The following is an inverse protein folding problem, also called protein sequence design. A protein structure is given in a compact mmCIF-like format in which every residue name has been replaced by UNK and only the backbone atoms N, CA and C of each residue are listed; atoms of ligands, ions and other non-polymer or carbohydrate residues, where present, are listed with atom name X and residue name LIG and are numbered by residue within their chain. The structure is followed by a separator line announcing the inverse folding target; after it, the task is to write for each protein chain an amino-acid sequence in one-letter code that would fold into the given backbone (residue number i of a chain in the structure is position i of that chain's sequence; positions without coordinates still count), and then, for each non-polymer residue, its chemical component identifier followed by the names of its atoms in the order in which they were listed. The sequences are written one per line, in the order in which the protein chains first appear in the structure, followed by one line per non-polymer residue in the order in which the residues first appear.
data_IF_919925356488
#
_entry.id   IF_919925356488
#
_cell.length_a   1.000
_cell.length_b   1.000
_cell.length_c   1.000
_cell.angle_alpha   90.00
_cell.angle_beta   90.00
_cell.angle_gamma   90.00
#
_symmetry.space_group_name_H-M   'P 1'
#
loop_
_entity.id
_entity.type
_entity.pdbx_description
1 polymer ?
#
# COMPACT_ATOMS: atom_id res chain seq x y z
N UNK A 1 1.96 28.88 1.26
CA UNK A 1 2.55 27.00 1.85
C UNK A 1 2.00 26.80 2.48
N UNK A 2 1.95 25.21 2.63
CA UNK A 2 1.20 24.15 3.49
C UNK A 2 1.84 24.27 4.87
N UNK A 3 1.34 24.91 5.85
CA UNK A 3 1.67 24.99 7.13
C UNK A 3 1.72 23.81 8.17
N UNK A 4 1.44 22.86 7.52
CA UNK A 4 1.94 21.28 8.12
C UNK A 4 2.89 21.17 8.77
N UNK A 5 3.18 20.77 9.92
CA UNK A 5 4.07 19.97 10.61
C UNK A 5 4.07 18.91 11.45
N UNK A 6 4.83 18.20 12.13
CA UNK A 6 4.76 17.30 12.95
C UNK A 6 3.92 17.61 14.16
N UNK A 7 3.47 17.38 14.73
CA UNK A 7 2.38 17.60 16.20
C UNK A 7 3.01 16.36 17.05
N UNK A 8 3.94 16.59 18.19
CA UNK A 8 4.01 15.66 19.27
C UNK A 8 2.91 15.66 20.07
N UNK A 9 2.06 16.33 20.60
CA UNK A 9 1.19 17.32 21.26
C UNK A 9 -0.12 15.96 20.94
N UNK A 10 -0.70 16.28 19.50
CA UNK A 10 -1.46 15.50 19.13
C UNK A 10 -1.11 14.28 18.63
N UNK A 11 0.22 13.84 18.67
CA UNK A 11 0.53 12.22 19.10
C UNK A 11 0.11 11.43 20.29
N UNK A 12 0.25 12.49 21.59
CA UNK A 12 0.35 12.05 22.76
C UNK A 12 -1.34 12.21 22.98
N UNK A 13 -1.98 12.72 22.32
CA UNK A 13 -3.51 12.46 23.18
C UNK A 13 -4.08 11.80 22.13
N UNK A 14 -3.49 11.20 20.88
CA UNK A 14 -3.52 9.91 20.44
C UNK A 14 -3.18 8.25 21.05
N UNK A 15 -2.55 8.75 21.75
CA UNK A 15 -1.52 7.38 22.51
C UNK A 15 -2.27 7.52 24.19
N UNK A 16 -2.79 8.39 24.33
CA UNK A 16 -3.55 8.34 25.37
C UNK A 16 -4.77 7.68 25.19
N UNK A 17 -5.69 8.14 24.11
CA UNK A 17 -6.80 7.57 23.38
C UNK A 17 -6.66 5.81 23.46
N UNK A 18 -5.22 5.55 23.15
CA UNK A 18 -5.25 4.27 22.88
C UNK A 18 -4.51 3.55 24.29
N UNK A 19 -4.18 3.98 24.74
CA UNK A 19 -3.88 3.69 26.81
C UNK A 19 -5.27 4.19 27.53
N UNK A 20 -6.23 4.79 27.07
CA UNK A 20 -7.43 4.65 27.77
C UNK A 20 -8.60 3.62 27.22
N UNK A 21 -8.66 3.25 26.32
CA UNK A 21 -9.55 1.65 26.04
C UNK A 21 -8.96 0.65 26.40
N UNK A 22 -7.80 -0.42 26.99
CA UNK A 22 -7.43 -1.26 27.42
C UNK A 22 -7.66 -1.13 28.87
N UNK A 23 -7.49 0.27 29.64
CA UNK A 23 -7.69 0.46 31.20
C UNK A 23 -9.25 0.71 31.44
N UNK A 24 -10.12 0.73 30.73
CA UNK A 24 -11.46 0.98 30.64
C UNK A 24 -11.47 2.42 31.58
N UNK A 25 -10.84 3.59 31.22
CA UNK A 25 -11.30 4.90 31.65
C UNK A 25 -12.45 5.61 30.85
N UNK A 26 -13.65 5.11 31.31
CA UNK A 26 -14.88 5.70 30.06
C UNK A 26 -14.76 7.50 30.61
N UNK A 27 -14.32 7.81 31.38
CA UNK A 27 -14.21 9.55 31.62
C UNK A 27 -13.01 9.90 30.77
N UNK A 28 -12.02 9.04 30.47
CA UNK A 28 -10.97 9.66 29.99
C UNK A 28 -11.13 9.81 28.62
N UNK A 29 -11.87 8.57 28.04
CA UNK A 29 -12.39 8.63 26.73
C UNK A 29 -13.30 9.82 26.23
N UNK A 30 -14.41 9.98 27.26
CA UNK A 30 -14.61 11.15 27.28
C UNK A 30 -14.04 12.66 26.91
N UNK A 31 -13.53 12.91 28.24
CA UNK A 31 -12.30 14.06 28.03
C UNK A 31 -11.90 14.47 26.43
N UNK A 32 -11.57 13.12 25.96
CA UNK A 32 -10.32 13.52 24.97
C UNK A 32 -11.29 13.69 23.61
N UNK A 33 -12.90 13.55 23.45
CA UNK A 33 -13.20 13.85 22.51
C UNK A 33 -14.10 15.33 22.68
N UNK A 34 -14.54 15.98 21.47
CA UNK A 34 -15.29 16.99 21.49
C UNK A 34 -16.76 16.93 21.94
N UNK A 35 -17.36 18.11 22.51
CA UNK A 35 -18.74 18.06 22.90
C UNK A 35 -19.45 17.98 21.98
N UNK A 36 -19.17 18.86 20.81
CA UNK A 36 -19.95 19.27 19.34
C UNK A 36 -20.88 18.28 18.93
N UNK A 37 -21.53 18.69 18.00
CA UNK A 37 -22.52 17.76 17.35
C UNK A 37 -21.75 16.65 16.34
N UNK A 38 -20.83 17.68 15.80
CA UNK A 38 -19.80 16.95 14.56
C UNK A 38 -19.58 15.95 14.87
N UNK A 39 -19.19 15.21 16.07
CA UNK A 39 -18.51 14.26 16.25
C UNK A 39 -18.74 13.18 15.39
N UNK A 40 -17.46 12.66 15.06
CA UNK A 40 -17.90 11.17 14.25
C UNK A 40 -16.94 9.79 14.62
N UNK A 41 -17.82 8.63 14.64
CA UNK A 41 -17.26 7.54 15.49
C UNK A 41 -17.51 6.58 14.57
N UNK A 42 -16.32 5.63 14.49
CA UNK A 42 -16.51 4.36 12.79
C UNK A 42 -15.97 3.58 13.70
N UNK A 43 -16.77 2.70 13.79
CA UNK A 43 -16.38 1.28 14.59
C UNK A 43 -15.55 -0.02 13.49
N UNK A 44 -15.33 -0.74 13.40
CA UNK A 44 -15.27 -2.26 12.77
C UNK A 44 -15.79 -2.96 12.17
N UNK A 45 -17.20 -3.09 12.91
CA UNK A 45 -18.38 -3.88 12.15
C UNK A 45 -19.10 -2.37 11.49
N UNK A 46 -19.89 -3.22 10.21
CA UNK A 46 -20.75 -2.16 9.69
C UNK A 46 -21.97 -1.39 9.91
N UNK A 47 -22.59 -1.68 11.23
CA UNK A 47 -23.31 -0.86 11.65
C UNK A 47 -22.48 0.12 12.85
N UNK A 48 -21.65 -0.08 12.98
CA UNK A 48 -20.83 0.67 13.95
C UNK A 48 -20.13 1.87 13.45
N UNK A 49 -21.04 2.96 13.44
CA UNK A 49 -21.01 4.32 12.62
C UNK A 49 -22.20 5.45 13.20
N UNK A 50 -21.72 6.31 14.18
CA UNK A 50 -22.36 6.67 15.28
C UNK A 50 -21.80 8.54 15.06
N UNK A 51 -22.96 9.29 15.49
CA UNK A 51 -22.20 10.96 15.55
C UNK A 51 -22.64 11.74 16.76
N UNK A 52 -22.56 12.75 16.71
CA UNK A 52 -22.73 13.74 17.91
C UNK A 52 -22.58 13.08 19.01
N UNK A 53 -23.54 13.48 20.43
CA UNK A 53 -23.60 13.55 21.59
C UNK A 53 -23.99 11.96 22.19
N UNK A 54 -24.45 11.29 21.49
CA UNK A 54 -24.57 9.81 21.65
C UNK A 54 -23.57 8.86 21.93
N UNK A 55 -22.53 9.30 21.01
CA UNK A 55 -21.36 8.87 21.38
C UNK A 55 -20.49 9.04 22.59
N UNK A 56 -20.54 10.36 22.80
CA UNK A 56 -20.03 10.43 24.56
C UNK A 56 -20.38 9.57 25.59
N UNK A 57 -21.86 9.33 25.41
CA UNK A 57 -22.57 8.44 26.59
C UNK A 57 -22.10 7.18 26.34
N UNK A 58 -22.35 7.11 25.19
CA UNK A 58 -21.96 5.71 24.76
C UNK A 58 -20.95 4.89 24.60
N UNK A 59 -19.38 5.45 24.31
CA UNK A 59 -17.97 5.11 24.04
C UNK A 59 -17.44 4.18 25.10
N UNK A 60 -17.60 4.65 26.26
CA UNK A 60 -17.69 3.92 27.90
C UNK A 60 -17.84 2.30 27.97
N UNK A 61 -19.12 2.38 27.73
CA UNK A 61 -19.62 1.48 27.66
C UNK A 61 -19.64 0.27 26.45
N UNK A 62 -19.32 0.84 24.96
CA UNK A 62 -18.76 0.23 23.99
C UNK A 62 -17.29 -0.37 24.37
N UNK A 63 -16.27 0.46 24.90
CA UNK A 63 -14.71 -0.10 24.96
C UNK A 63 -14.60 -0.55 26.58
N UNK A 64 -16.10 -0.47 27.06
CA UNK A 64 -16.16 -1.21 28.44
C UNK A 64 -16.21 -3.08 28.66
N UNK A 65 -17.39 -3.20 27.24
CA UNK A 65 -17.47 -4.60 26.74
C UNK A 65 -16.31 -5.28 26.09
N UNK A 66 -15.25 -5.02 25.28
CA UNK A 66 -13.56 -5.10 25.10
C UNK A 66 -13.08 -6.27 26.19
N UNK A 67 -12.85 -7.22 25.93
CA UNK A 67 -12.16 -8.21 26.89
C UNK A 67 -10.84 -7.81 26.99
N UNK A 68 -10.22 -8.02 28.22
CA UNK A 68 -9.19 -7.74 28.84
C UNK A 68 -7.41 -7.90 27.44
N UNK A 69 -7.50 -6.84 27.78
CA UNK A 69 -6.10 -6.52 26.62
C UNK A 69 -4.59 -7.69 27.95
N UNK A 70 -3.94 -8.45 26.75
CA UNK A 70 -3.07 -9.27 27.77
C UNK A 70 -1.64 -8.96 26.31
N UNK A 71 -1.61 -8.70 25.65
CA UNK A 71 -0.40 -7.76 24.79
C UNK A 71 -1.21 -6.19 23.88
N UNK A 72 0.05 -5.70 23.80
CA UNK A 72 -0.37 -4.02 23.15
C UNK A 72 1.29 -3.91 22.65
N UNK A 73 1.15 -3.50 21.41
CA UNK A 73 2.61 -3.36 20.65
C UNK A 73 2.18 -2.28 19.99
N UNK A 74 2.46 -1.36 19.71
CA UNK A 74 3.11 -0.29 18.63
C UNK A 74 3.73 -0.89 17.53
N UNK A 75 3.08 -0.37 16.18
CA UNK A 75 3.78 -0.33 15.28
C UNK A 75 4.13 0.48 14.34
N UNK A 76 3.11 1.55 14.33
CA UNK A 76 3.34 2.65 13.86
C UNK A 76 2.72 3.76 14.26
N UNK A 77 3.19 4.83 14.95
CA UNK A 77 2.05 6.24 14.84
C UNK A 77 3.01 7.38 14.56
N UNK A 78 2.33 8.46 14.27
CA UNK A 78 2.66 9.62 13.24
C UNK A 78 1.47 10.61 13.86
N UNK A 79 1.43 11.59 13.87
CA UNK A 79 1.04 13.03 14.19
C UNK A 79 1.28 14.35 13.61
N UNK A 80 0.17 14.98 13.11
CA UNK A 80 0.81 16.34 12.07
C UNK A 80 0.11 16.99 12.68
N UNK A 81 0.20 18.65 12.60
CA UNK A 81 -1.22 19.98 12.64
C UNK A 81 -0.88 20.94 11.93
N UNK A 82 -1.79 21.51 11.44
CA UNK A 82 -1.93 22.83 10.63
C UNK A 82 -3.14 23.57 11.23
N UNK A 83 -2.37 24.67 12.25
CA UNK A 83 -3.11 25.55 12.85
C UNK A 83 -4.09 24.66 14.43
N UNK A 84 -5.56 24.55 13.80
CA UNK A 84 -6.21 24.42 14.87
C UNK A 84 -6.63 22.94 14.62
N UNK A 85 -6.31 22.60 13.41
CA UNK A 85 -6.64 20.84 13.25
C UNK A 85 -5.31 20.07 13.31
N UNK A 86 -5.71 19.04 13.75
CA UNK A 86 -4.16 17.58 13.75
C UNK A 86 -5.02 16.24 13.42
N UNK A 87 -4.21 15.48 13.08
CA UNK A 87 -4.42 14.09 12.74
C UNK A 87 -3.80 13.18 13.49
N UNK A 88 -3.71 12.30 13.56
CA UNK A 88 -3.09 11.13 14.15
C UNK A 88 -3.19 9.62 13.46
N UNK A 89 -2.12 8.92 12.87
CA UNK A 89 -2.35 7.79 12.34
C UNK A 89 -1.34 6.54 13.37
N UNK A 90 -2.02 5.62 13.87
CA UNK A 90 -1.18 4.56 14.00
C UNK A 90 -1.66 3.17 13.86
N UNK A 91 -0.94 2.18 13.90
CA UNK A 91 -1.14 0.87 14.03
C UNK A 91 -0.86 0.02 15.28
N UNK A 92 -1.57 -0.55 16.10
CA UNK A 92 -1.26 -1.97 16.93
C UNK A 92 -1.41 -2.75 16.88
N UNK A 93 -0.72 -3.98 17.60
CA UNK A 93 -0.84 -5.37 17.62
C UNK A 93 -1.27 -5.67 19.28
N UNK A 94 -3.21 -6.28 19.05
CA UNK A 94 -3.51 -6.57 20.79
C UNK A 94 -3.79 -7.75 20.54
N UNK A 95 -3.72 -8.57 21.99
CA UNK A 95 -4.20 -9.57 22.06
C UNK A 95 -5.45 -9.57 23.45
N UNK A 96 -5.94 -10.24 23.23
CA UNK A 96 -6.84 -10.66 24.42
C UNK A 96 -7.09 -11.87 25.22
N UNK A 97 -7.76 -11.79 26.43
CA UNK A 97 -7.40 -12.89 27.22
C UNK A 97 -8.30 -14.04 27.19
N UNK A 98 -9.60 -13.54 26.04
CA UNK A 98 -10.01 -14.71 25.55
C UNK A 98 -9.65 -15.28 24.62
N UNK A 99 -8.49 -15.12 23.79
CA UNK A 99 -7.88 -15.58 22.81
C UNK A 99 -6.66 -15.48 22.82
N UNK A 100 -5.66 -15.90 23.61
CA UNK A 100 -4.49 -15.86 24.24
C UNK A 100 -3.44 -15.90 23.20
N UNK A 101 -3.70 -16.92 22.13
CA UNK A 101 -2.86 -17.41 21.24
C UNK A 101 -3.36 -16.80 19.54
N UNK A 102 -4.41 -15.21 20.18
CA UNK A 102 -4.96 -14.62 18.69
C UNK A 102 -4.04 -13.38 19.09
N UNK A 103 -3.16 -13.04 18.03
CA UNK A 103 -3.48 -11.34 18.26
C UNK A 103 -3.85 -10.35 17.06
N UNK A 104 -4.01 -9.20 17.23
CA UNK A 104 -5.27 -8.60 15.94
C UNK A 104 -4.35 -7.31 15.95
N UNK A 105 -4.09 -7.19 14.54
CA UNK A 105 -3.45 -5.81 14.21
C UNK A 105 -5.13 -4.76 14.05
N UNK A 106 -4.72 -3.51 14.40
CA UNK A 106 -5.92 -2.65 15.08
C UNK A 106 -4.97 -1.20 14.17
N UNK A 107 -6.03 -0.73 13.01
CA UNK A 107 -5.45 0.75 12.84
C UNK A 107 -6.46 1.56 13.02
N UNK A 108 -5.98 2.99 13.66
CA UNK A 108 -6.64 3.87 14.46
C UNK A 108 -6.39 5.23 14.15
N UNK A 109 -7.16 5.84 13.23
CA UNK A 109 -6.91 7.28 12.72
C UNK A 109 -7.84 8.73 13.83
N UNK A 110 -7.22 9.42 14.05
CA UNK A 110 -7.96 10.31 14.80
C UNK A 110 -7.89 11.84 13.95
N UNK A 111 -8.81 12.12 13.72
CA UNK A 111 -9.01 14.08 13.53
C UNK A 111 -9.18 14.54 14.62
N UNK A 112 -8.18 15.84 14.78
CA UNK A 112 -8.61 16.56 15.93
C UNK A 112 -8.62 18.09 15.83
N UNK A 113 -9.30 18.83 16.46
CA UNK A 113 -9.22 20.34 16.69
C UNK A 113 -9.00 21.00 18.22
N UNK A 114 -8.49 22.10 18.32
CA UNK A 114 -8.10 22.61 19.51
C UNK A 114 -9.05 23.58 19.60
N UNK A 115 -9.63 22.96 20.92
CA UNK A 115 -10.92 23.18 21.46
C UNK A 115 -10.86 24.11 22.83
N UNK A 116 -10.79 25.74 22.98
CA UNK A 116 -10.20 26.28 24.24
C UNK A 116 -8.82 25.73 24.91
N UNK A 117 -7.76 25.59 23.99
CA UNK A 117 -6.62 25.26 24.47
C UNK A 117 -6.11 23.66 25.29
N UNK A 118 -7.67 22.74 24.40
CA UNK A 118 -7.25 21.38 24.43
C UNK A 118 -7.33 20.95 23.17
N UNK A 119 -6.36 19.97 22.58
CA UNK A 119 -6.94 18.84 21.44
C UNK A 119 -8.26 18.33 21.35
N UNK A 120 -8.88 18.05 21.02
CA UNK A 120 -10.29 17.29 21.23
C UNK A 120 -10.52 16.21 19.68
N UNK A 121 -10.94 15.24 20.07
CA UNK A 121 -10.89 14.01 18.93
C UNK A 121 -12.36 14.64 18.17
N UNK A 122 -12.59 14.85 16.81
CA UNK A 122 -14.10 15.08 16.16
C UNK A 122 -14.15 14.21 15.25
N UNK A 123 -13.22 13.02 15.15
CA UNK A 123 -13.37 11.97 14.14
C UNK A 123 -12.49 10.86 14.82
N UNK A 124 -13.11 9.91 15.09
CA UNK A 124 -12.09 8.29 15.49
C UNK A 124 -12.40 7.49 14.14
N UNK A 125 -11.95 6.86 13.65
CA UNK A 125 -11.91 5.78 13.24
C UNK A 125 -11.47 4.47 13.22
N UNK A 126 -11.54 3.27 13.90
CA UNK A 126 -10.17 2.80 14.28
C UNK A 126 -11.22 1.13 13.43
N UNK A 127 -10.08 0.39 12.62
CA UNK A 127 -10.08 -0.44 11.96
C UNK A 127 -9.44 -1.80 12.17
N UNK A 128 -9.72 -3.11 12.46
CA UNK A 128 -9.30 -4.07 12.16
C UNK A 128 -9.24 -4.54 10.68
N UNK A 129 -7.53 -4.88 10.82
CA UNK A 129 -7.34 -5.04 9.10
C UNK A 129 -8.06 -6.66 8.73
N UNK A 130 -8.96 -6.94 8.33
CA UNK A 130 -9.78 -8.30 7.32
C UNK A 130 -9.00 -8.48 6.23
N UNK A 131 -8.79 -9.58 5.97
CA UNK A 131 -8.11 -10.12 4.85
C UNK A 131 -8.68 -9.99 3.28
N UNK A 132 -8.65 -8.99 2.64
CA UNK A 132 -9.34 -9.20 1.35
C UNK A 132 -9.99 -10.14 1.39
N UNK A 133 -9.67 -11.43 1.77
CA UNK A 133 -10.21 -13.00 1.45
C UNK A 133 -11.64 -12.99 2.23
N UNK A 134 -11.49 -12.29 3.22
CA UNK A 134 -12.67 -12.53 4.14
C UNK A 134 -14.06 -11.17 3.94
N UNK A 135 -13.51 -10.30 3.42
CA UNK A 135 -14.07 -9.27 2.86
C UNK A 135 -14.93 -9.03 1.68
N UNK A 136 -14.26 -9.98 0.10
CA UNK A 136 -14.63 -9.46 -0.81
C UNK A 136 -14.86 -11.32 -1.45
N UNK A 137 -14.13 -12.57 -0.29
CA UNK A 137 -14.52 -13.67 -0.68
C UNK A 137 -13.24 -14.28 -1.90
N UNK A 138 -12.34 -13.06 -1.92
CA UNK A 138 -11.10 -13.34 -2.56
C UNK A 138 -9.92 -12.85 -1.95
N UNK A 139 -9.14 -13.64 -2.22
CA UNK A 139 -7.29 -12.94 -1.79
C UNK A 139 -7.76 -11.34 -2.93
N UNK A 140 -7.18 -10.21 -1.87
CA UNK A 140 -6.68 -9.10 -2.99
C UNK A 140 -5.15 -9.25 -2.58
N UNK A 141 -4.39 -9.79 -3.15
CA UNK A 141 -3.06 -9.77 -2.89
C UNK A 141 -2.41 -9.35 -4.71
N UNK A 142 -2.62 -8.17 -5.69
CA UNK A 142 -1.91 -8.22 -6.55
C UNK A 142 -0.66 -8.45 -6.57
N UNK A 143 0.36 -8.51 -5.66
CA UNK A 143 1.38 -8.44 -5.34
C UNK A 143 2.28 -9.93 -4.56
N UNK A 144 0.85 -10.27 -3.49
CA UNK A 144 1.51 -11.72 -2.91
C UNK A 144 0.42 -12.54 -3.55
N UNK A 145 0.01 -13.14 -4.65
CA UNK A 145 -0.38 -14.18 -5.38
C UNK A 145 0.56 -13.90 -6.71
N UNK A 146 1.27 -12.47 -6.97
CA UNK A 146 2.43 -12.02 -7.50
C UNK A 146 3.26 -12.91 -7.21
N UNK A 147 3.49 -12.98 -5.83
CA UNK A 147 4.80 -13.93 -5.33
C UNK A 147 4.41 -15.63 -5.02
N UNK A 148 3.68 -15.58 -4.57
CA UNK A 148 3.00 -17.43 -4.92
C UNK A 148 2.90 -18.09 -6.24
N UNK A 149 1.98 -17.31 -7.33
CA UNK A 149 1.93 -17.82 -8.38
C UNK A 149 3.08 -17.65 -8.97
N UNK A 150 4.54 -17.57 -8.69
CA UNK A 150 5.85 -17.39 -9.31
C UNK A 150 6.61 -18.72 -8.43
N UNK A 151 6.25 -19.04 -7.40
CA UNK A 151 6.64 -20.75 -7.15
C UNK A 151 5.88 -21.93 -7.91
N UNK A 152 5.07 -21.75 -8.54
CA UNK A 152 4.34 -22.79 -9.56
C UNK A 152 5.21 -23.16 -10.76
N UNK A 153 6.24 -22.62 -11.08
CA UNK A 153 7.63 -22.43 -12.02
C UNK A 153 6.70 -21.41 -13.33
N UNK A 154 7.98 -20.88 -14.06
CA UNK A 154 7.46 -20.33 -15.29
C UNK A 154 8.57 -20.44 -16.31
N UNK A 155 8.10 -20.44 -17.41
CA UNK A 155 10.06 -20.69 -18.04
C UNK A 155 9.80 -19.70 -18.63
N UNK A 156 10.74 -19.04 -18.72
CA UNK A 156 11.77 -17.89 -19.15
C UNK A 156 13.00 -18.45 -20.35
N UNK A 157 12.20 -17.73 -21.63
CA UNK A 157 13.52 -17.85 -22.66
C UNK A 157 15.01 -17.93 -22.31
N UNK A 158 15.21 -16.71 -21.35
CA UNK A 158 16.20 -16.78 -20.20
C UNK A 158 16.29 -17.87 -19.70
N UNK A 159 17.51 -18.88 -19.31
CA UNK A 159 17.39 -19.78 -18.26
C UNK A 159 19.14 -19.24 -17.64
N UNK A 160 19.54 -18.43 -18.01
CA UNK A 160 21.02 -18.11 -17.14
C UNK A 160 21.27 -16.39 -17.37
N UNK A 161 21.85 -15.79 -16.57
CA UNK A 161 22.57 -14.64 -16.45
C UNK A 161 22.13 -13.33 -16.02
N UNK A 162 21.73 -12.22 -16.56
CA UNK A 162 20.93 -10.98 -15.88
C UNK A 162 19.77 -11.38 -16.52
N UNK A 163 18.48 -11.06 -16.24
CA UNK A 163 16.87 -10.63 -16.33
C UNK A 163 16.88 -9.14 -15.49
N UNK A 164 16.42 -8.70 -15.92
CA UNK A 164 15.34 -7.09 -15.57
C UNK A 164 13.88 -7.84 -15.76
N UNK A 165 13.49 -7.63 -14.07
CA UNK A 165 12.65 -7.82 -14.40
C UNK A 165 11.05 -6.49 -13.99
N UNK A 166 10.08 -6.12 -14.67
CA UNK A 166 9.55 -5.89 -14.75
C UNK A 166 8.11 -6.01 -13.81
N UNK A 167 7.03 -5.41 -13.30
CA UNK A 167 5.93 -5.24 -12.66
C UNK A 167 5.07 -4.31 -12.93
N UNK A 168 3.79 -4.33 -13.40
CA UNK A 168 3.30 -3.65 -13.23
C UNK A 168 1.87 -3.41 -12.48
N UNK A 169 1.13 -2.53 -12.09
CA UNK A 169 -0.11 -3.01 -11.20
C UNK A 169 -1.25 -1.47 -11.54
N UNK A 170 -2.51 -2.04 -11.48
CA UNK A 170 -3.30 -0.71 -11.87
C UNK A 170 -3.75 -0.10 -10.68
N UNK A 171 -3.58 1.21 -10.44
CA UNK A 171 -4.00 2.31 -9.65
C UNK A 171 -5.49 1.99 -9.00
N UNK A 172 -5.87 1.36 -7.77
CA UNK A 172 -7.59 1.64 -7.65
C UNK A 172 -8.35 0.67 -9.24
N UNK A 173 -7.71 -0.24 -9.22
CA UNK A 173 -8.10 -1.77 -9.77
C UNK A 173 -9.79 -1.94 -9.34
N UNK A 174 -9.70 -2.21 -7.63
CA UNK A 174 -10.63 -2.74 -7.52
C UNK A 174 -12.11 -1.95 -7.40
N UNK A 175 -11.56 -0.68 -7.26
CA UNK A 175 -12.61 -0.13 -7.05
C UNK A 175 -13.06 0.56 -8.57
N UNK A 176 -12.44 0.52 -9.05
CA UNK A 176 -12.89 0.41 -10.91
C UNK A 176 -13.61 -0.27 -11.14
N UNK A 177 -13.16 -1.86 -10.80
CA UNK A 177 -14.02 -3.00 -11.00
C UNK A 177 -15.71 -3.11 -10.47
N UNK A 178 -15.13 -2.61 -8.96
CA UNK A 178 -16.80 -2.33 -8.43
C UNK A 178 -17.68 -1.30 -8.89
N UNK A 179 -17.05 -0.09 -9.22
CA UNK A 179 -17.73 0.79 -10.18
C UNK A 179 -18.39 0.35 -11.20
N UNK A 180 -17.98 -0.22 -11.96
CA UNK A 180 -18.07 -0.53 -13.25
C UNK A 180 -18.40 -1.90 -13.29
N UNK A 181 -18.92 -3.12 -12.52
CA UNK A 181 -18.92 -4.30 -12.80
C UNK A 181 -18.41 -4.76 -13.24
N UNK A 182 -18.32 -6.57 -13.20
CA UNK A 182 -17.03 -7.35 -13.83
C UNK A 182 -17.15 -7.25 -15.54
N UNK A 183 -18.77 -7.57 -16.05
CA UNK A 183 -19.01 -7.24 -17.24
C UNK A 183 -18.14 -6.56 -18.40
N UNK A 184 -18.36 -5.22 -17.72
CA UNK A 184 -17.66 -3.80 -18.30
C UNK A 184 -16.41 -3.84 -18.02
N UNK A 185 -15.69 -4.15 -16.81
CA UNK A 185 -14.67 -4.37 -16.51
C UNK A 185 -13.52 -5.58 -17.39
N UNK A 186 -14.04 -6.50 -17.61
CA UNK A 186 -13.35 -7.16 -18.34
C UNK A 186 -12.49 -7.02 -19.64
N UNK A 187 -13.12 -6.21 -20.41
CA UNK A 187 -13.26 -5.90 -21.61
C UNK A 187 -11.77 -5.04 -21.72
N UNK A 188 -11.92 -4.25 -20.62
CA UNK A 188 -10.62 -2.91 -20.81
C UNK A 188 -9.85 -3.52 -19.86
N UNK A 189 -9.77 -4.68 -19.06
CA UNK A 189 -8.47 -5.27 -18.21
C UNK A 189 -7.95 -5.92 -20.20
N UNK A 190 -8.59 -6.57 -20.57
CA UNK A 190 -8.10 -7.08 -21.82
C UNK A 190 -7.32 -6.44 -22.43
N UNK A 191 -7.49 -5.05 -22.83
CA UNK A 191 -7.26 -4.09 -23.92
C UNK A 191 -6.10 -3.88 -23.30
N UNK A 192 -5.83 -2.98 -21.64
CA UNK A 192 -4.87 -2.62 -21.31
C UNK A 192 -4.05 -4.07 -21.00
N UNK A 193 -4.25 -5.19 -21.08
CA UNK A 193 -2.99 -6.49 -21.18
C UNK A 193 -2.20 -6.75 -22.50
N UNK A 194 -2.93 -6.56 -23.52
CA UNK A 194 -2.89 -6.56 -24.82
C UNK A 194 -2.06 -5.35 -24.95
N UNK A 195 -2.30 -4.01 -24.52
CA UNK A 195 -1.16 -3.24 -24.91
C UNK A 195 0.06 -3.40 -24.25
N UNK A 196 -0.04 -3.63 -23.26
CA UNK A 196 1.67 -4.11 -22.36
C UNK A 196 2.38 -4.92 -23.04
N UNK A 197 1.25 -6.12 -23.58
CA UNK A 197 2.26 -6.91 -23.97
C UNK A 197 3.10 -6.89 -25.55
N UNK A 198 1.83 -6.25 -25.97
CA UNK A 198 2.70 -5.53 -27.66
C UNK A 198 3.87 -4.66 -27.01
N UNK A 199 3.73 -3.53 -26.28
CA UNK A 199 5.00 -2.86 -25.88
C UNK A 199 6.03 -3.62 -24.95
N UNK A 200 6.05 -4.52 -24.30
CA UNK A 200 6.92 -5.86 -23.92
C UNK A 200 7.91 -6.05 -25.01
N UNK A 201 7.12 -6.93 -26.01
CA UNK A 201 7.03 -7.65 -27.22
C UNK A 201 8.22 -6.67 -27.82
N UNK A 202 7.89 -5.45 -28.46
CA UNK A 202 8.31 -4.00 -28.70
C UNK A 202 9.81 -3.90 -28.81
N UNK A 203 10.25 -4.38 -27.01
CA UNK A 203 11.19 -3.99 -26.81
C UNK A 203 12.12 -5.27 -26.39
N UNK A 204 12.23 -6.53 -26.82
CA UNK A 204 12.52 -7.47 -27.09
C UNK A 204 12.48 -8.22 -25.33
N UNK A 205 11.10 -7.77 -24.95
CA UNK A 205 10.69 -8.28 -23.76
C UNK A 205 10.06 -9.48 -23.56
N UNK A 206 9.66 -10.75 -22.83
CA UNK A 206 9.01 -11.37 -23.05
C UNK A 206 7.88 -10.97 -21.97
N UNK A 207 6.68 -11.28 -22.23
CA UNK A 207 5.00 -11.04 -21.17
C UNK A 207 5.01 -12.49 -20.74
N UNK A 208 4.85 -12.23 -19.18
CA UNK A 208 5.14 -13.90 -18.68
C UNK A 208 3.90 -13.95 -18.48
N UNK A 209 2.82 -13.25 -17.59
CA UNK A 209 1.42 -13.73 -17.28
C UNK A 209 0.43 -12.10 -16.74
N UNK A 210 0.07 -12.15 -16.76
CA UNK A 210 -1.37 -11.26 -16.07
C UNK A 210 -1.22 -11.58 -14.31
N UNK A 211 -1.30 -11.32 -13.60
CA UNK A 211 -1.59 -11.57 -12.17
C UNK A 211 -2.78 -10.43 -11.60
N UNK A 212 -4.20 -10.93 -11.69
CA UNK A 212 -4.92 -10.07 -11.38
C UNK A 212 -5.61 -9.09 -12.21
N UNK A 213 -5.13 -7.84 -11.87
CA UNK A 213 -4.94 -6.86 -12.61
C UNK A 213 -3.75 -5.83 -12.57
N UNK A 214 -2.58 -6.64 -12.32
CA UNK A 214 -0.72 -6.52 -12.36
C UNK A 214 -0.44 -7.52 -13.58
N UNK A 215 0.59 -6.92 -14.25
CA UNK A 215 1.71 -7.57 -15.21
C UNK A 215 2.94 -8.32 -14.34
N UNK A 216 3.28 -9.25 -15.44
CA UNK A 216 4.83 -9.61 -15.27
C UNK A 216 5.58 -9.82 -16.37
N UNK A 217 6.76 -9.19 -16.64
CA UNK A 217 7.59 -9.19 -17.87
C UNK A 217 8.71 -9.29 -17.61
N UNK A 218 9.45 -9.97 -18.07
CA UNK A 218 10.80 -9.96 -18.38
C UNK A 218 11.75 -9.53 -19.62
N UNK A 219 13.25 -8.81 -19.59
CA UNK A 219 13.62 -8.89 -20.26
C UNK A 219 14.92 -8.76 -20.23
N UNK A 220 16.02 -9.26 -21.20
CA UNK A 220 17.32 -9.46 -21.55
C UNK A 220 18.08 -8.24 -20.88
N UNK A 221 17.58 -7.03 -21.52
CA UNK A 221 17.94 -5.59 -20.53
C UNK A 221 18.07 -4.81 -20.23
N UNK A 222 18.42 -4.44 -19.22
CA UNK A 222 17.69 -3.16 -18.40
C UNK A 222 17.17 -2.23 -18.84
N UNK A 223 18.07 -1.65 -20.19
CA UNK A 223 17.76 -0.37 -20.96
C UNK A 223 16.42 -0.57 -21.64
N UNK A 224 16.18 -2.07 -22.22
CA UNK A 224 15.08 -2.81 -23.31
C UNK A 224 13.54 -2.27 -21.84
N UNK A 225 13.74 -2.92 -20.57
CA UNK A 225 12.68 -2.97 -19.83
C UNK A 225 12.17 -1.65 -19.68
N UNK A 226 13.47 -0.85 -19.26
CA UNK A 226 13.47 0.85 -18.75
C UNK A 226 12.54 1.81 -20.11
N UNK A 227 13.05 1.48 -21.02
CA UNK A 227 12.36 1.99 -22.41
C UNK A 227 10.64 1.19 -22.38
N UNK A 228 10.36 -0.01 -22.36
CA UNK A 228 9.03 -0.79 -22.31
C UNK A 228 8.61 -0.11 -21.50
N UNK A 229 8.90 0.27 -20.25
CA UNK A 229 8.20 0.99 -19.00
C UNK A 229 7.88 2.32 -19.09
N UNK A 230 8.44 3.19 -19.97
CA UNK A 230 8.64 4.49 -20.23
C UNK A 230 7.69 4.91 -21.03
N UNK A 231 7.26 4.03 -22.49
CA UNK A 231 6.44 3.82 -23.19
C UNK A 231 5.17 3.52 -22.58
N UNK A 232 4.59 2.79 -21.52
CA UNK A 232 3.75 2.18 -21.39
C UNK A 232 2.80 3.15 -20.60
N UNK A 233 4.22 4.08 -19.58
CA UNK A 233 2.90 5.39 -19.17
C UNK A 233 2.77 6.05 -19.76
N UNK A 234 3.41 6.72 -21.03
CA UNK A 234 3.35 7.49 -22.36
C UNK A 234 2.01 6.94 -22.89
N UNK A 235 1.63 5.65 -22.71
CA UNK A 235 0.76 5.05 -23.75
C UNK A 235 -0.75 5.71 -22.74
N UNK A 236 -0.61 5.18 -21.58
CA UNK A 236 -1.40 5.46 -20.88
C UNK A 236 -1.51 6.96 -20.33
N UNK A 237 -0.64 7.61 -20.65
CA UNK A 237 -1.18 8.96 -20.44
C UNK A 237 -1.99 9.92 -21.71
N UNK A 238 -1.75 9.35 -22.57
CA UNK A 238 -2.30 9.56 -23.96
C UNK A 238 -3.43 8.51 -24.30
N UNK A 239 -4.34 8.09 -23.28
CA UNK A 239 -5.26 7.62 -23.39
C UNK A 239 -6.17 8.36 -23.07
N UNK A 240 -7.06 8.54 -23.96
CA UNK A 240 -8.75 9.29 -23.65
C UNK A 240 -9.51 8.36 -22.93
N UNK A 241 -9.63 7.49 -23.06
CA UNK A 241 -10.91 6.40 -23.18
C UNK A 241 -10.99 6.50 -21.31
N UNK A 242 -12.43 6.14 -20.72
CA UNK A 242 -12.94 6.25 -19.77
C UNK A 242 -13.47 4.74 -19.30
N UNK A 243 -12.76 3.90 -18.56
CA UNK A 243 -12.05 5.04 -17.35
C UNK A 243 -10.39 5.20 -17.67
N UNK A 244 -10.31 5.86 -16.78
CA UNK A 244 -8.58 6.78 -17.43
C UNK A 244 -7.77 5.43 -16.31
N UNK A 245 -7.21 4.81 -16.54
CA UNK A 245 -6.30 3.50 -16.06
C UNK A 245 -4.55 4.51 -15.39
N UNK A 246 -4.60 4.32 -14.23
CA UNK A 246 -3.18 4.65 -13.84
C UNK A 246 -2.36 3.17 -13.31
N UNK A 247 -1.14 3.05 -14.13
CA UNK A 247 -0.13 1.94 -13.27
C UNK A 247 0.81 2.57 -12.55
N UNK A 248 1.25 1.94 -11.54
CA UNK A 248 2.66 1.96 -10.70
C UNK A 248 3.40 1.08 -11.75
N UNK A 249 4.88 0.93 -11.99
CA UNK A 249 5.70 0.27 -12.03
C UNK A 249 6.95 -0.04 -11.58
N UNK A 250 7.30 -1.11 -11.48
CA UNK A 250 8.58 -1.44 -10.31
C UNK A 250 9.85 -2.45 -11.58
N UNK A 251 10.96 -2.39 -11.00
CA UNK A 251 11.85 -3.04 -11.54
C UNK A 251 13.08 -3.21 -10.92
N UNK A 252 13.40 -4.43 -11.37
CA UNK A 252 14.64 -4.93 -10.54
C UNK A 252 15.40 -5.54 -11.60
N UNK A 253 17.35 -5.72 -11.62
CA UNK A 253 17.78 -6.63 -12.54
C UNK A 253 18.43 -7.47 -11.63
N UNK A 254 18.67 -8.21 -11.74
CA UNK A 254 19.77 -9.48 -10.91
C UNK A 254 19.89 -10.77 -12.13
N UNK A 255 20.90 -11.24 -11.38
CA UNK A 255 21.22 -12.88 -11.84
C UNK A 255 19.95 -13.74 -11.86
N UNK A 256 20.02 -13.95 -12.91
CA UNK A 256 18.80 -15.41 -13.38
C UNK A 256 19.44 -17.13 -13.35
N UNK A 257 19.40 -17.60 -12.57
CA UNK A 257 20.29 -18.88 -12.76
C UNK A 257 18.72 -20.06 -12.69
N UNK A 258 17.89 -21.02 -13.51
CA UNK A 258 17.50 -21.72 -13.99
C UNK A 258 17.95 -23.13 -13.20
N UNK A 259 17.70 -22.75 -11.48
CA UNK A 259 18.43 -23.85 -11.22
C UNK A 259 16.76 -24.72 -10.44
N UNK A 260 16.59 -26.29 -10.76
CA UNK A 260 15.69 -26.90 -10.63
C UNK A 260 14.20 -26.63 -9.62
N UNK A 261 14.33 -25.74 -8.86
CA UNK A 261 13.34 -25.44 -6.98
C UNK A 261 13.56 -23.82 -7.20
N UNK A 262 14.30 -22.63 -7.28
CA UNK A 262 14.47 -21.34 -6.67
C UNK A 262 15.00 -20.69 -6.76
N UNK A 263 15.80 -20.62 -7.75
CA UNK A 263 16.89 -18.79 -7.71
C UNK A 263 16.28 -17.83 -8.73
N UNK A 264 15.15 -18.30 -9.41
CA UNK A 264 14.26 -16.90 -9.69
C UNK A 264 14.07 -16.22 -8.99
N UNK A 265 13.44 -16.59 -7.50
CA UNK A 265 12.52 -16.21 -6.58
C UNK A 265 12.91 -14.90 -5.96
N UNK A 266 14.12 -14.73 -5.70
CA UNK A 266 14.81 -13.65 -5.33
C UNK A 266 14.59 -12.34 -5.99
N UNK A 267 15.10 -12.56 -7.24
CA UNK A 267 15.07 -11.17 -8.62
C UNK A 267 13.88 -10.64 -8.66
N UNK A 268 12.48 -12.10 -8.63
CA UNK A 268 11.14 -11.45 -8.79
C UNK A 268 10.91 -11.09 -7.66
N UNK A 269 10.94 -11.83 -6.35
CA UNK A 269 10.32 -11.34 -5.06
C UNK A 269 10.76 -9.46 -4.50
N UNK A 270 12.24 -9.34 -5.46
CA UNK A 270 12.71 -7.58 -5.11
C UNK A 270 12.04 -7.00 -6.58
N UNK A 271 11.30 -7.21 -7.17
CA UNK A 271 11.19 -6.28 -8.49
C UNK A 271 9.30 -6.25 -7.92
N UNK A 272 9.04 -7.28 -7.05
CA UNK A 272 7.44 -7.05 -7.31
C UNK A 272 7.05 -6.28 -5.85
N UNK A 273 8.21 -6.38 -4.96
CA UNK A 273 7.89 -5.49 -3.40
C UNK A 273 8.67 -4.21 -3.81
N UNK A 274 9.40 -3.53 -5.05
CA UNK A 274 9.81 -2.12 -5.49
C UNK A 274 8.28 -1.46 -6.29
N UNK A 275 7.94 -2.34 -6.60
CA UNK A 275 6.70 -2.30 -7.56
C UNK A 275 5.78 -1.51 -6.07
N UNK A 276 5.36 -2.30 -5.21
CA UNK A 276 4.61 -1.54 -4.41
C UNK A 276 5.17 -0.48 -3.45
N UNK A 277 6.09 -0.25 -3.56
CA UNK A 277 6.74 1.17 -3.35
C UNK A 277 6.23 2.26 -4.40
N UNK A 278 6.24 1.96 -5.32
CA UNK A 278 5.67 3.17 -6.93
C UNK A 278 4.48 3.79 -6.14
N UNK A 279 4.11 5.01 -6.81
CA UNK A 279 3.03 5.56 -6.55
C UNK A 279 2.38 5.29 -7.77
N UNK A 280 0.87 6.18 -7.86
CA UNK A 280 0.63 5.89 -9.44
C UNK A 280 1.18 6.94 -10.71
N UNK A 281 1.49 6.10 -11.48
CA UNK A 281 2.38 6.92 -12.92
C UNK A 281 3.56 7.19 -12.37
N UNK A 282 4.36 6.41 -11.35
CA UNK A 282 5.46 6.23 -11.26
C UNK A 282 6.26 5.20 -11.56
N UNK A 283 7.30 5.38 -12.12
CA UNK A 283 8.63 4.15 -12.19
C UNK A 283 9.84 4.33 -11.16
N UNK A 284 9.21 3.14 -10.91
CA UNK A 284 10.48 2.79 -9.62
C UNK A 284 11.28 1.74 -9.50
N UNK A 285 12.53 1.92 -9.73
CA UNK A 285 13.86 0.91 -10.49
C UNK A 285 14.90 0.79 -8.49
N UNK A 286 15.24 -0.34 -8.52
CA UNK A 286 16.43 -0.99 -7.73
C UNK A 286 17.57 -0.13 -8.32
N UNK A 287 18.41 0.37 -7.46
CA UNK A 287 19.93 0.59 -7.13
C UNK A 287 20.66 -0.28 -8.46
N UNK A 288 20.58 -1.35 -8.65
CA UNK A 288 21.59 -2.60 -9.17
C UNK A 288 20.62 -2.04 -10.79
N UNK A 289 19.39 -2.04 -10.92
CA UNK A 289 18.96 -1.60 -12.30
C UNK A 289 19.31 -0.33 -12.99
N UNK A 290 19.66 0.64 -12.04
CA UNK A 290 19.78 1.80 -12.40
C UNK A 290 21.49 1.66 -12.42
N UNK A 291 21.96 1.33 -11.70
CA UNK A 291 23.35 1.17 -12.44
C UNK A 291 23.68 0.45 -13.71
N UNK A 292 23.38 -0.96 -13.58
CA UNK A 292 23.62 -1.12 -15.01
C UNK A 292 22.80 -0.67 -16.22
N UNK A 293 21.74 0.12 -15.94
CA UNK A 293 21.39 1.04 -17.50
C UNK A 293 22.38 2.16 -17.74
N UNK A 294 23.26 2.22 -16.82
CA UNK A 294 23.95 2.80 -16.89
C UNK A 294 23.98 4.70 -17.44
N UNK A 295 25.13 5.65 -16.74
CA UNK A 295 25.00 7.15 -17.13
C UNK A 295 24.71 7.36 -18.77
N UNK A 296 24.43 6.76 -19.60
CA UNK A 296 24.53 6.60 -20.99
C UNK A 296 22.89 7.58 -21.08
N UNK A 297 22.71 8.77 -22.34
CA UNK A 297 21.91 9.41 -22.75
C UNK A 297 20.82 8.44 -22.82
N UNK A 298 20.03 8.93 -22.32
CA UNK A 298 18.27 8.34 -22.56
C UNK A 298 17.32 8.62 -21.32
N UNK A 299 17.77 7.99 -19.98
CA UNK A 299 17.42 7.87 -18.89
C UNK A 299 17.64 8.98 -17.59
N UNK A 300 16.73 9.66 -17.01
CA UNK A 300 17.32 10.61 -16.14
C UNK A 300 16.52 9.77 -14.92
N UNK A 301 17.27 9.59 -13.69
CA UNK A 301 16.97 9.08 -12.36
C UNK A 301 16.45 10.18 -11.26
N UNK A 302 16.03 10.33 -10.50
CA UNK A 302 15.76 11.17 -9.68
C UNK A 302 15.12 10.09 -8.17
N UNK A 303 14.79 11.29 -7.07
CA UNK A 303 14.47 10.72 -5.59
C UNK A 303 15.15 9.41 -5.00
N UNK A 304 16.10 9.14 -4.65
CA UNK A 304 16.48 8.02 -4.16
C UNK A 304 15.65 8.06 -2.92
N UNK A 305 15.76 6.64 -2.57
CA UNK A 305 14.91 6.87 -1.18
C UNK A 305 15.20 5.20 -0.79
N UNK A 306 15.57 4.79 0.54
CA UNK A 306 16.07 3.21 0.87
C UNK A 306 14.13 2.89 1.58
N UNK A 307 14.31 1.23 1.30
CA UNK A 307 13.21 0.90 1.74
C UNK A 307 13.53 -0.47 2.33
N UNK A 308 13.06 -1.08 3.82
CA UNK A 308 13.20 -2.31 4.40
C UNK A 308 12.06 -2.95 4.07
N UNK A 309 12.34 -4.09 2.47
CA UNK A 309 11.74 -4.64 1.72
C UNK A 309 10.80 -6.08 2.55
N UNK A 310 10.13 -6.28 2.75
CA UNK A 310 9.53 -7.17 3.58
C UNK A 310 10.20 -9.18 3.03
N UNK A 311 10.86 -9.15 3.97
CA UNK A 311 11.73 -10.86 3.71
C UNK A 311 12.57 -11.16 2.79
N UNK A 312 13.38 -9.54 2.72
CA UNK A 312 14.40 -9.55 1.79
C UNK A 312 15.75 -8.68 3.24
N UNK A 313 16.98 -9.47 3.62
CA UNK A 313 17.88 -8.67 4.10
C UNK A 313 18.48 -6.97 3.97
N UNK A 314 18.24 -6.42 4.82
CA UNK A 314 18.86 -5.18 4.46
C UNK A 314 18.23 -3.95 4.12
N UNK A 315 19.28 -2.82 4.00
CA UNK A 315 18.03 -1.18 3.54
C UNK A 315 18.22 -1.62 1.75
N UNK A 316 17.29 -1.63 1.19
CA UNK A 316 17.24 -1.33 -0.27
C UNK A 316 16.69 -0.04 -0.67
N UNK A 317 18.16 0.85 -1.35
CA UNK A 317 18.17 1.84 -2.96
C UNK A 317 17.13 1.55 -3.49
N UNK A 318 16.17 2.77 -3.76
CA UNK A 318 15.45 2.50 -5.14
C UNK A 318 15.65 4.01 -5.46
N UNK A 319 15.09 4.29 -6.68
CA UNK A 319 15.20 5.72 -7.76
C UNK A 319 13.98 5.59 -8.47
N UNK A 320 13.31 7.00 -8.98
CA UNK A 320 12.21 7.26 -9.72
C UNK A 320 13.16 7.52 -11.07
N UNK A 321 12.69 6.50 -12.05
CA UNK A 321 12.91 6.86 -13.48
C UNK A 321 11.88 8.07 -13.90
N UNK A 322 12.32 9.39 -14.46
CA UNK A 322 12.07 10.44 -14.58
C UNK A 322 11.39 9.85 -16.53
N UNK A 323 10.11 9.60 -16.09
CA UNK A 323 9.39 9.14 -17.88
C UNK A 323 8.62 10.50 -18.62
N UNK A 324 8.18 11.93 -17.95
CA UNK A 324 7.57 12.62 -18.69
C UNK A 324 8.63 14.02 -18.46
N UNK A 325 8.82 14.57 -19.45
CA UNK A 325 9.62 15.83 -19.92
C UNK A 325 9.43 16.71 -20.70
#
# INVERSE_FOLDING_TARGET
MSNVRPSPEVLAIARRWIEAVPNRRPNDLRNLMTKEDHLLFFGTAEDEIWSGHAVQEGVGAFFGAIPSVTKHVEHFAEAYENGNTGWACLTHEIAFETHPDRSFLVRTTLILTLEDGAWKIVHRHGSVPTPNEDFTGVEQPAIADLVAAVKDGFALDQTEGLASIMFTDIVGSSALASALGDRAWSPIIAAHFDMIRAIVTEHDGQFVKSLGDGTMSSFPSARACLSAATQIQSALESDTQEPHLSVRIGIHTGEVMQAQDDFFGTVVNKAARITATAQAQEIRVSDTTRLIAGNTKGFVFSGSKDFDLKGLEGRHTTHLLVWQT
#
